data_IF_168358195433
#
_entry.id   IF_168358195433
#
_cell.length_a   1.000
_cell.length_b   1.000
_cell.length_c   1.000
_cell.angle_alpha   90.00
_cell.angle_beta   90.00
_cell.angle_gamma   90.00
#
_symmetry.space_group_name_H-M   'P 1'
#
loop_
_entity.id
_entity.type
_entity.pdbx_description
1 polymer ?
#
# COMPACT_ATOMS: atom_id res chain seq x y z
N UNK A 1 -0.17 9.40 -1.94
CA UNK A 1 -1.55 9.61 -1.37
C UNK A 1 -2.20 8.07 -0.62
N UNK A 2 -1.87 7.42 -1.35
CA UNK A 2 -2.72 5.69 -1.09
C UNK A 2 -1.58 5.32 0.04
N UNK A 3 -0.34 5.51 0.56
CA UNK A 3 0.18 5.29 1.40
C UNK A 3 -0.42 6.06 2.87
N UNK A 4 -0.40 7.34 2.75
CA UNK A 4 -0.87 8.52 3.77
C UNK A 4 -2.25 7.97 3.99
N UNK A 5 -3.27 7.99 2.93
CA UNK A 5 -4.82 7.35 3.37
C UNK A 5 -4.59 6.10 3.99
N UNK A 6 -3.89 5.06 3.73
CA UNK A 6 -4.04 3.63 4.45
C UNK A 6 -3.58 4.65 5.89
N UNK A 7 -2.17 5.17 6.27
CA UNK A 7 -2.06 5.42 7.91
C UNK A 7 -2.95 5.98 8.54
N UNK A 8 -4.05 6.99 7.67
CA UNK A 8 -5.11 7.84 8.21
C UNK A 8 -6.04 7.14 8.58
N UNK A 9 -6.52 6.27 7.82
CA UNK A 9 -7.66 5.42 7.78
C UNK A 9 -7.40 4.32 8.97
N UNK A 10 -6.45 3.67 9.06
CA UNK A 10 -5.33 2.71 9.98
C UNK A 10 -5.62 3.17 11.30
N UNK A 11 -4.86 4.37 11.82
CA UNK A 11 -5.25 6.02 12.96
C UNK A 11 -6.44 5.79 13.50
N UNK A 12 -7.06 6.31 12.32
CA UNK A 12 -9.13 6.60 12.98
C UNK A 12 -9.76 5.27 13.04
N UNK A 13 -9.45 3.89 12.60
CA UNK A 13 -10.32 3.05 12.65
C UNK A 13 -10.00 2.25 13.54
N UNK A 14 -8.43 2.24 14.40
CA UNK A 14 -7.77 1.36 15.53
C UNK A 14 -7.35 2.26 16.40
N UNK A 15 -8.11 3.65 16.50
CA UNK A 15 -7.99 4.79 17.19
C UNK A 15 -7.75 4.21 19.15
N UNK A 16 -8.86 3.44 19.68
CA UNK A 16 -9.26 2.70 20.76
C UNK A 16 -7.88 1.68 20.80
N UNK A 17 -7.84 1.29 19.98
CA UNK A 17 -6.74 0.12 20.05
C UNK A 17 -5.11 0.67 20.57
N UNK A 18 -4.53 2.02 19.71
CA UNK A 18 -3.76 2.56 20.12
C UNK A 18 -3.58 3.24 21.34
N UNK A 19 -4.67 3.52 21.98
CA UNK A 19 -5.39 4.42 23.27
C UNK A 19 -5.25 3.27 24.12
N UNK A 20 -5.50 1.79 24.21
CA UNK A 20 -5.60 1.15 24.78
C UNK A 20 -3.93 0.67 25.11
N UNK A 21 -3.12 0.21 24.11
CA UNK A 21 -1.38 -0.10 23.94
C UNK A 21 -0.85 1.11 24.72
N UNK A 22 -1.02 2.41 24.08
CA UNK A 22 -0.65 3.80 25.07
C UNK A 22 -0.63 3.92 26.62
N UNK A 23 -1.83 3.09 27.12
CA UNK A 23 -2.01 2.70 28.47
C UNK A 23 -1.44 1.81 28.97
N UNK A 24 -0.70 0.89 28.47
CA UNK A 24 0.43 -0.52 28.69
C UNK A 24 1.55 -0.46 28.18
N UNK A 25 1.70 -1.42 28.04
CA UNK A 25 3.48 -1.70 28.03
C UNK A 25 3.65 -1.31 26.13
N UNK A 26 4.35 -1.04 25.61
CA UNK A 26 4.70 -0.61 24.21
C UNK A 26 4.84 -2.35 23.74
N UNK A 27 6.13 -2.53 24.11
CA UNK A 27 6.96 -3.87 23.77
C UNK A 27 5.97 -4.69 24.33
N UNK A 28 6.18 -6.35 23.23
CA UNK A 28 5.05 -6.97 23.33
C UNK A 28 3.71 -6.76 23.38
N UNK A 29 3.44 -5.92 22.99
CA UNK A 29 2.10 -5.53 22.53
C UNK A 29 1.31 -6.39 21.40
N UNK A 30 2.24 -6.49 20.65
CA UNK A 30 1.26 -6.91 19.32
C UNK A 30 1.57 -8.00 19.05
N UNK A 31 0.42 -9.37 19.44
CA UNK A 31 0.29 -10.74 18.87
C UNK A 31 0.31 -10.71 17.58
N UNK A 32 0.43 -12.42 17.66
CA UNK A 32 0.44 -12.92 15.72
C UNK A 32 -1.13 -12.27 15.29
N UNK A 33 -1.95 -12.17 15.63
CA UNK A 33 -3.69 -12.10 15.16
C UNK A 33 -3.97 -11.00 15.99
N UNK A 34 -5.05 -10.82 15.62
CA UNK A 34 -5.95 -9.99 16.54
C UNK A 34 -6.10 -7.94 15.45
N UNK A 35 -6.98 -7.97 16.73
CA UNK A 35 -7.05 -5.92 16.33
C UNK A 35 -5.85 -5.32 16.41
N UNK A 36 -5.11 -5.54 17.65
CA UNK A 36 -3.35 -5.01 17.87
C UNK A 36 -2.63 -5.64 16.92
N UNK A 37 -2.78 -6.58 16.40
CA UNK A 37 -1.58 -7.42 14.92
C UNK A 37 -2.41 -6.14 13.62
N UNK A 38 -3.41 -6.10 13.14
CA UNK A 38 -4.30 -5.51 12.49
C UNK A 38 -4.08 -3.94 12.23
N UNK A 39 -4.02 -3.76 13.58
CA UNK A 39 -3.13 -1.95 13.89
C UNK A 39 -2.22 -1.88 13.60
N UNK A 40 -1.26 -3.04 13.89
CA UNK A 40 -0.18 -2.72 13.73
C UNK A 40 0.89 -2.34 11.87
N UNK A 41 -0.30 -3.86 11.33
CA UNK A 41 0.51 -4.16 9.95
C UNK A 41 -0.52 -3.10 9.33
N UNK A 42 -1.50 -2.03 9.22
CA UNK A 42 -1.93 -1.22 8.90
C UNK A 42 -0.96 -0.07 8.81
N UNK A 43 -0.17 0.28 10.08
CA UNK A 43 0.35 1.34 10.50
C UNK A 43 2.28 1.04 10.07
N UNK A 44 2.51 0.21 9.98
CA UNK A 44 3.83 -0.48 9.47
C UNK A 44 4.03 -0.26 7.51
N UNK A 45 2.71 -0.68 6.92
CA UNK A 45 2.28 -0.76 5.14
C UNK A 45 2.46 0.87 5.06
N UNK A 46 1.58 1.73 5.84
CA UNK A 46 1.67 3.16 5.57
C UNK A 46 2.77 3.96 4.81
N UNK A 47 4.14 3.86 5.52
CA UNK A 47 5.38 4.12 5.23
C UNK A 47 6.02 3.64 4.22
N UNK A 48 6.10 2.16 4.41
CA UNK A 48 6.24 1.42 3.07
C UNK A 48 5.94 1.34 1.72
N UNK A 49 4.34 1.67 1.45
CA UNK A 49 3.71 1.97 0.66
C UNK A 49 3.48 3.44 0.06
N UNK A 50 3.96 4.34 0.88
CA UNK A 50 4.30 5.94 0.44
C UNK A 50 6.13 5.88 0.19
N UNK A 51 6.57 5.44 0.65
CA UNK A 51 8.24 4.81 -0.01
C UNK A 51 8.17 4.39 -1.55
N UNK A 52 7.75 3.47 -1.49
CA UNK A 52 7.09 2.56 -2.96
C UNK A 52 6.21 3.59 -4.36
N UNK A 53 5.54 4.55 -3.58
CA UNK A 53 5.24 5.58 -4.29
C UNK A 53 6.83 6.45 -4.48
N UNK A 54 7.23 7.22 -3.75
CA UNK A 54 8.46 7.91 -4.34
C UNK A 54 9.01 7.59 -5.16
N UNK A 55 9.60 5.97 -4.78
CA UNK A 55 10.37 5.53 -5.79
C UNK A 55 9.57 5.24 -7.30
N UNK A 56 8.80 4.84 -7.10
CA UNK A 56 7.85 4.87 -8.59
C UNK A 56 7.61 6.29 -9.30
N UNK A 57 7.84 7.44 -8.46
CA UNK A 57 7.85 8.63 -8.95
C UNK A 57 9.58 8.82 -9.56
N UNK A 58 10.30 8.77 -8.67
CA UNK A 58 11.76 8.59 -9.30
C UNK A 58 11.87 7.74 -10.54
N UNK A 59 11.30 6.53 -10.55
CA UNK A 59 11.51 5.97 -11.52
C UNK A 59 10.63 6.86 -13.10
N UNK A 60 9.54 7.40 -13.05
CA UNK A 60 8.99 7.95 -13.99
C UNK A 60 9.97 9.03 -14.51
N UNK A 61 9.74 9.90 -13.39
CA UNK A 61 11.11 11.19 -13.98
C UNK A 61 12.52 10.84 -14.66
N UNK A 62 12.94 9.69 -14.52
CA UNK A 62 13.95 8.82 -14.89
C UNK A 62 13.84 8.65 -15.87
N UNK A 63 12.62 7.90 -17.02
CA UNK A 63 12.47 7.12 -17.94
C UNK A 63 12.92 5.34 -17.15
N UNK A 64 13.13 5.24 -16.52
CA UNK A 64 13.20 4.15 -15.85
C UNK A 64 12.01 3.26 -16.08
N UNK A 65 11.69 2.52 -17.55
CA UNK A 65 10.30 1.76 -17.60
C UNK A 65 10.56 0.55 -17.51
N UNK A 66 11.92 -0.18 -17.28
CA UNK A 66 11.76 -1.64 -16.87
C UNK A 66 11.20 -1.41 -14.87
N UNK A 67 11.56 -0.15 -14.34
CA UNK A 67 11.06 -0.55 -12.60
C UNK A 67 9.89 0.05 -12.73
N UNK A 68 9.40 0.88 -13.83
CA UNK A 68 7.55 1.41 -13.92
C UNK A 68 6.59 0.06 -14.42
N UNK A 69 6.80 -1.15 -15.27
CA UNK A 69 6.65 -2.53 -15.67
C UNK A 69 6.65 -3.40 -15.03
N UNK A 70 7.31 -3.22 -14.08
CA UNK A 70 7.96 -4.31 -12.49
C UNK A 70 6.75 -3.46 -11.40
N UNK A 71 6.87 -2.43 -11.47
CA UNK A 71 5.73 -1.78 -9.98
C UNK A 71 4.44 -2.35 -10.60
N UNK A 72 3.98 -1.59 -11.96
CA UNK A 72 3.05 -2.12 -12.96
C UNK A 72 2.02 -3.64 -12.54
N UNK A 73 3.16 -4.42 -12.98
CA UNK A 73 2.68 -6.02 -12.66
C UNK A 73 2.35 -6.25 -11.40
N UNK A 74 2.91 -6.13 -10.37
CA UNK A 74 2.72 -6.52 -9.31
C UNK A 74 1.87 -5.52 -8.59
N UNK A 75 1.73 -4.44 -8.71
CA UNK A 75 0.38 -3.85 -8.01
C UNK A 75 -0.97 -4.15 -8.47
N UNK A 76 -0.92 -4.86 -9.87
CA UNK A 76 -1.85 -5.24 -10.40
C UNK A 76 -2.26 -6.64 -9.92
N UNK A 77 -1.36 -7.40 -9.63
CA UNK A 77 -1.26 -8.40 -9.28
C UNK A 77 -2.01 -8.66 -7.97
N UNK A 78 -1.46 -8.13 -7.23
CA UNK A 78 -1.52 -7.66 -5.69
C UNK A 78 -3.17 -6.83 -5.37
N UNK A 79 -3.70 -6.06 -6.20
CA UNK A 79 -4.68 -5.77 -6.61
C UNK A 79 -5.92 -6.46 -6.71
N UNK A 80 -5.71 -7.42 -7.34
CA UNK A 80 -6.80 -7.78 -8.60
C UNK A 80 -6.42 -9.17 -7.27
N UNK A 81 -5.96 -9.74 -6.75
CA UNK A 81 -5.73 -10.78 -5.79
C UNK A 81 -7.09 -10.43 -4.08
N UNK A 82 -6.34 -8.84 -4.01
CA UNK A 82 -6.87 -7.86 -2.72
C UNK A 82 -8.32 -7.46 -2.75
N UNK A 83 -8.86 -7.12 -4.31
CA UNK A 83 -9.80 -6.93 -4.56
C UNK A 83 -10.73 -8.10 -4.26
N UNK A 84 -10.29 -9.45 -4.90
CA UNK A 84 -11.03 -10.32 -4.94
C UNK A 84 -11.77 -10.96 -3.61
N UNK A 85 -10.07 -10.98 -2.57
CA UNK A 85 -10.25 -11.45 -1.19
C UNK A 85 -11.09 -10.29 -0.56
N UNK A 86 -11.32 -9.13 -1.01
CA UNK A 86 -11.52 -7.62 0.01
C UNK A 86 -12.15 -6.76 -1.35
N UNK A 87 -13.35 -6.78 -1.42
CA UNK A 87 -13.87 -5.89 -2.13
C UNK A 87 -13.75 -5.00 -2.12
N UNK A 88 -14.09 -4.27 -0.85
CA UNK A 88 -14.53 -3.20 0.18
C UNK A 88 -13.71 -2.48 0.46
N UNK A 89 -12.00 -2.61 0.02
CA UNK A 89 -11.09 -2.11 0.98
C UNK A 89 -10.00 -0.86 -0.10
N UNK A 90 -9.12 -0.71 0.29
CA UNK A 90 -8.45 0.35 -0.72
C UNK A 90 -7.55 -0.96 -2.01
N UNK A 91 -7.41 -2.07 -2.05
CA UNK A 91 -6.94 -2.97 -3.06
C UNK A 91 -7.46 -2.49 -4.59
N UNK A 92 -8.91 -2.29 -4.91
CA UNK A 92 -8.80 -1.57 -6.26
C UNK A 92 -8.19 -0.45 -7.09
N UNK A 93 -7.62 0.34 -5.67
CA UNK A 93 -6.71 1.46 -6.21
C UNK A 93 -5.49 0.65 -6.54
N UNK A 94 -4.78 -0.08 -6.06
CA UNK A 94 -3.81 -0.50 -6.91
C UNK A 94 -3.42 -1.36 -8.45
N UNK A 95 -4.67 -1.68 -8.49
CA UNK A 95 -5.18 -2.20 -9.84
C UNK A 95 -5.13 -0.72 -10.63
N UNK A 96 -5.94 0.18 -10.21
CA UNK A 96 -5.87 1.39 -11.59
C UNK A 96 -4.50 1.67 -11.19
N UNK A 97 -3.49 1.93 -10.52
CA UNK A 97 -2.34 2.19 -10.19
C UNK A 97 -1.31 1.47 -11.31
N UNK A 98 -1.81 0.27 -11.28
CA UNK A 98 -0.51 -0.84 -11.91
C UNK A 98 -1.22 -0.89 -13.42
N UNK A 99 -2.42 -0.94 -13.76
CA UNK A 99 -3.20 -0.99 -15.28
C UNK A 99 -2.33 -0.09 -15.77
N UNK A 100 -2.59 1.74 -15.05
CA UNK A 100 -1.76 3.09 -16.06
C UNK A 100 -0.29 2.68 -16.30
N UNK A 101 0.02 2.38 -15.22
CA UNK A 101 1.74 2.10 -15.59
C UNK A 101 1.80 1.07 -16.69
N UNK A 102 1.62 -0.03 -16.53
CA UNK A 102 1.23 -1.11 -17.94
C UNK A 102 0.84 -0.16 -19.10
N UNK A 103 -0.19 0.03 -18.90
CA UNK A 103 -0.79 1.27 -19.73
C UNK A 103 0.83 2.32 -20.72
N UNK A 104 0.86 2.80 -20.07
CA UNK A 104 2.04 4.14 -20.06
C UNK A 104 3.54 3.36 -20.81
N UNK A 105 3.68 2.24 -20.29
CA UNK A 105 4.94 1.77 -20.33
C UNK A 105 5.27 0.71 -21.56
N UNK A 106 4.02 0.42 -22.30
CA UNK A 106 3.69 0.25 -23.49
C UNK A 106 3.57 0.90 -24.98
N UNK A 107 3.29 1.85 -24.37
CA UNK A 107 2.86 2.80 -25.62
C UNK A 107 4.60 3.59 -25.59
N UNK A 108 5.43 4.36 -24.40
CA UNK A 108 6.87 4.04 -24.84
C UNK A 108 7.76 2.92 -24.96
N UNK A 109 6.96 2.26 -25.50
CA UNK A 109 8.13 1.03 -26.81
C UNK A 109 7.61 0.65 -27.88
N UNK A 110 6.54 1.64 -28.33
CA UNK A 110 5.83 1.73 -29.67
C UNK A 110 6.53 2.75 -30.27
N UNK A 111 6.72 3.60 -29.92
CA UNK A 111 7.59 5.29 -30.38
C UNK A 111 9.33 5.02 -30.52
#
# INVERSE_FOLDING_TARGET
>A
MVGIAHGAIGAVIYRDVFAEIGRGSVVGSVPDRGDRAAAFWFMAAAPTLWLGGRLLRSAEEHGDLPAQRAAGVVLSAVGAVGTVAMPKSGFPSLVGIGGVLLRRSLRSTGE
#
